data_IF_687994994791
#
_entry.id   IF_687994994791
#
_cell.length_a   1.000
_cell.length_b   1.000
_cell.length_c   1.000
_cell.angle_alpha   90.00
_cell.angle_beta   90.00
_cell.angle_gamma   90.00
#
_symmetry.space_group_name_H-M   'P 1'
#
loop_
_entity.id
_entity.type
_entity.pdbx_description
1 polymer ?
#
# COMPACT_ATOMS: atom_id res chain seq x y z
N UNK A 1 27.13 37.58 -33.66
CA UNK A 1 27.59 36.26 -33.10
C UNK A 1 27.52 36.14 -31.48
N UNK A 2 28.21 36.70 -30.97
CA UNK A 2 27.75 36.78 -29.30
C UNK A 2 26.25 36.33 -29.30
N UNK A 3 25.36 37.76 -29.06
CA UNK A 3 24.03 37.41 -29.13
C UNK A 3 23.84 36.05 -29.43
N UNK A 4 23.87 35.83 -30.61
CA UNK A 4 23.14 34.10 -30.94
C UNK A 4 23.52 32.92 -30.48
N UNK A 5 24.97 33.01 -30.24
CA UNK A 5 25.84 31.85 -29.45
C UNK A 5 25.30 32.15 -27.82
N UNK A 6 25.09 33.06 -27.42
CA UNK A 6 23.88 33.15 -25.97
C UNK A 6 22.89 32.94 -25.94
N UNK A 7 21.82 33.18 -26.79
CA UNK A 7 20.54 32.36 -27.18
C UNK A 7 20.01 30.93 -27.27
N UNK A 8 21.37 30.02 -28.18
CA UNK A 8 21.38 29.09 -28.03
C UNK A 8 22.14 28.47 -26.38
N UNK A 9 22.60 29.16 -25.62
CA UNK A 9 22.82 27.92 -24.39
C UNK A 9 21.60 28.93 -23.60
N UNK A 10 20.94 29.78 -23.66
CA UNK A 10 20.06 29.65 -22.49
C UNK A 10 18.65 28.72 -23.55
N UNK A 11 18.46 28.53 -24.59
CA UNK A 11 17.93 27.33 -25.04
C UNK A 11 18.25 25.82 -24.35
N UNK A 12 19.55 25.85 -24.59
CA UNK A 12 20.04 24.38 -23.82
C UNK A 12 19.54 24.40 -22.69
N UNK A 13 20.19 25.22 -21.76
CA UNK A 13 19.65 25.34 -20.64
C UNK A 13 18.31 25.27 -20.28
N UNK A 14 17.33 25.76 -21.08
CA UNK A 14 16.01 25.73 -20.30
C UNK A 14 15.39 24.28 -21.26
N UNK A 15 15.68 23.72 -21.83
CA UNK A 15 15.60 22.41 -22.32
C UNK A 15 16.32 21.24 -21.40
N UNK A 16 17.56 21.54 -20.59
CA UNK A 16 17.82 20.76 -19.80
C UNK A 16 17.07 20.67 -18.54
N UNK A 17 16.46 21.83 -18.49
CA UNK A 17 15.76 21.93 -16.87
C UNK A 17 14.31 21.37 -17.05
N UNK A 18 13.85 21.39 -17.82
CA UNK A 18 12.96 20.43 -18.17
C UNK A 18 13.52 18.87 -18.39
N UNK A 19 14.27 18.61 -18.74
CA UNK A 19 14.89 17.18 -18.71
C UNK A 19 14.79 16.88 -17.37
N UNK A 20 15.62 17.46 -16.48
CA UNK A 20 16.04 17.20 -15.51
C UNK A 20 14.23 17.15 -14.11
N UNK A 21 13.73 18.14 -14.77
CA UNK A 21 12.35 17.60 -14.11
C UNK A 21 11.11 17.25 -14.48
N UNK A 22 11.30 16.38 -15.38
CA UNK A 22 10.84 15.31 -15.94
C UNK A 22 11.49 13.60 -15.27
N UNK A 23 12.90 13.80 -15.29
CA UNK A 23 13.54 12.62 -14.35
C UNK A 23 13.53 12.76 -12.91
N UNK A 24 13.22 13.80 -12.50
CA UNK A 24 12.56 14.23 -10.84
C UNK A 24 11.50 13.57 -10.59
N UNK A 25 10.27 13.98 -11.41
CA UNK A 25 9.21 13.65 -11.45
C UNK A 25 9.00 11.85 -11.59
N UNK A 26 9.49 11.00 -11.99
CA UNK A 26 9.77 10.02 -12.48
C UNK A 26 10.71 9.40 -11.10
N UNK A 27 11.82 9.80 -10.86
CA UNK A 27 12.23 9.42 -9.07
C UNK A 27 11.52 9.05 -8.15
N UNK A 28 10.20 10.32 -8.29
CA UNK A 28 9.32 10.17 -7.34
C UNK A 28 8.43 9.25 -7.13
N UNK A 29 7.57 9.35 -8.68
CA UNK A 29 6.96 8.01 -8.69
C UNK A 29 7.34 6.74 -8.01
N UNK A 30 8.50 6.51 -8.91
CA UNK A 30 9.18 5.15 -8.35
C UNK A 30 9.55 4.58 -6.74
N UNK A 31 10.04 5.98 -6.25
CA UNK A 31 9.76 5.88 -4.59
C UNK A 31 9.07 5.45 -3.96
N UNK A 32 7.73 6.36 -4.34
CA UNK A 32 6.57 6.17 -3.63
C UNK A 32 6.00 4.82 -4.24
N UNK A 33 6.21 4.48 -4.91
CA UNK A 33 5.95 2.54 -5.36
C UNK A 33 6.72 1.94 -4.34
N UNK A 34 7.95 2.03 -4.45
CA UNK A 34 9.21 1.26 -3.63
C UNK A 34 8.59 1.16 -2.40
N UNK A 35 8.04 2.45 -1.46
CA UNK A 35 7.61 2.38 -0.34
C UNK A 35 6.39 1.66 -0.10
N UNK A 36 5.60 1.89 -0.69
CA UNK A 36 4.23 1.14 -0.99
C UNK A 36 4.56 -0.60 -0.23
N UNK A 37 5.04 -1.16 -1.40
CA UNK A 37 5.24 -2.55 -1.92
C UNK A 37 6.21 -3.10 -0.15
N UNK A 38 6.80 -2.16 0.17
CA UNK A 38 7.54 -2.26 1.64
C UNK A 38 6.80 -2.47 2.28
N UNK A 39 5.84 -1.38 2.72
CA UNK A 39 4.50 -1.33 3.75
C UNK A 39 3.95 -2.67 3.56
N UNK A 40 3.81 -3.03 2.44
CA UNK A 40 2.80 -4.41 1.98
C UNK A 40 3.52 -5.22 2.18
N UNK A 41 4.44 -5.63 1.80
CA UNK A 41 5.21 -7.00 2.32
C UNK A 41 5.45 -6.74 3.62
N UNK A 42 5.95 -6.10 4.38
CA UNK A 42 5.57 -6.11 6.08
C UNK A 42 4.27 -6.48 6.37
N UNK A 43 3.26 -6.13 5.87
CA UNK A 43 2.06 -6.70 6.44
C UNK A 43 1.40 -7.80 6.40
N UNK A 44 2.15 -8.07 4.99
CA UNK A 44 1.58 -9.68 4.70
C UNK A 44 2.77 -10.53 5.29
N UNK A 45 3.42 -10.27 5.90
CA UNK A 45 4.50 -11.06 6.72
C UNK A 45 3.94 -11.42 7.79
N UNK A 46 3.19 -10.48 8.74
CA UNK A 46 2.03 -10.25 9.83
C UNK A 46 1.17 -11.26 9.90
N UNK A 47 0.29 -11.16 8.59
CA UNK A 47 -0.40 -12.27 8.01
C UNK A 47 -0.05 -13.97 7.89
N UNK A 48 0.89 -14.36 7.55
CA UNK A 48 1.31 -15.33 7.55
C UNK A 48 1.72 -16.02 8.59
N UNK A 49 2.01 -15.58 9.93
CA UNK A 49 1.72 -15.95 11.37
C UNK A 49 0.61 -16.67 12.04
N UNK A 50 0.58 -17.65 12.00
CA UNK A 50 -0.90 -18.31 11.84
C UNK A 50 -0.48 -18.80 13.41
N UNK A 51 -0.91 -18.61 15.01
CA UNK A 51 -0.97 -18.77 16.11
C UNK A 51 -2.16 -18.84 16.68
N UNK A 52 -2.16 -19.90 17.95
CA UNK A 52 -3.85 -19.36 18.58
C UNK A 52 -3.82 -18.50 19.69
N UNK A 53 -2.88 -18.12 19.87
CA UNK A 53 -3.14 -16.98 21.16
C UNK A 53 -3.69 -15.36 20.69
N UNK A 54 -4.63 -15.27 21.66
CA UNK A 54 -4.83 -14.13 21.67
C UNK A 54 -4.68 -13.05 21.28
N UNK A 55 -3.20 -12.56 21.73
CA UNK A 55 -2.30 -11.63 21.47
C UNK A 55 -1.86 -11.25 19.57
N UNK A 56 -1.88 -12.54 18.95
CA UNK A 56 -1.68 -12.85 17.57
C UNK A 56 -2.42 -13.11 16.49
N UNK A 57 -3.76 -13.43 17.38
CA UNK A 57 -5.64 -12.64 16.69
C UNK A 57 -5.58 -11.43 16.69
N UNK A 58 -5.49 -10.62 17.47
CA UNK A 58 -5.42 -8.89 17.35
C UNK A 58 -4.35 -8.52 16.75
N UNK A 59 -2.77 -9.02 16.09
CA UNK A 59 -1.98 -8.30 15.17
C UNK A 59 -2.46 -8.77 13.98
N UNK A 60 -3.10 -10.23 13.76
CA UNK A 60 -3.69 -10.67 12.54
C UNK A 60 -4.41 -9.61 11.94
N UNK A 61 -5.23 -9.21 12.97
CA UNK A 61 -6.83 -8.21 12.92
C UNK A 61 -6.37 -6.92 12.15
N UNK A 62 -5.01 -6.24 13.35
CA UNK A 62 -4.64 -5.25 13.03
C UNK A 62 -3.82 -5.21 11.80
N UNK A 63 -3.22 -6.37 11.20
CA UNK A 63 -2.36 -6.18 9.85
C UNK A 63 -3.71 -6.26 8.75
N UNK A 64 -4.90 -7.27 8.87
CA UNK A 64 -6.07 -6.98 8.17
C UNK A 64 -6.26 -5.71 8.03
N UNK A 65 -6.75 -4.79 8.97
CA UNK A 65 -7.12 -3.49 9.32
C UNK A 65 -5.95 -1.97 8.70
N UNK A 66 -5.13 -2.36 8.43
CA UNK A 66 -3.65 -1.32 7.61
C UNK A 66 -3.87 -2.06 6.62
N UNK A 67 -3.83 -3.28 6.08
CA UNK A 67 -3.71 -3.67 4.68
C UNK A 67 -5.29 -3.02 4.05
N UNK A 68 -6.24 -2.96 4.91
CA UNK A 68 -7.36 -2.39 4.05
C UNK A 68 -7.38 -1.21 3.97
N UNK A 69 -6.83 0.07 4.78
CA UNK A 69 -6.39 1.31 4.99
C UNK A 69 -5.30 1.45 4.05
N UNK A 70 -4.27 0.64 3.53
CA UNK A 70 -3.21 0.95 2.45
C UNK A 70 -3.91 0.81 1.44
N UNK A 71 -4.70 -0.38 0.51
CA UNK A 71 -5.94 -0.46 -0.16
C UNK A 71 -7.03 0.99 -0.84
N UNK A 72 -7.14 1.39 0.29
CA UNK A 72 -8.24 1.92 0.14
C UNK A 72 -7.38 3.83 -0.38
N UNK A 73 -5.90 4.28 0.75
CA UNK A 73 -5.29 5.08 0.26
C UNK A 73 -5.04 4.83 -0.84
N UNK A 74 -4.85 4.15 -1.56
CA UNK A 74 -3.97 3.74 -3.11
C UNK A 74 -4.84 3.39 -3.85
N UNK A 75 -6.25 4.39 -4.08
CA UNK A 75 -7.23 3.73 -5.23
C UNK A 75 -6.55 3.35 -6.93
N UNK A 76 -5.07 4.40 -6.67
CA UNK A 76 -4.51 4.43 -8.45
C UNK A 76 -3.93 3.05 -8.30
N UNK A 77 -3.22 2.15 -7.40
CA UNK A 77 -2.48 1.18 -7.11
C UNK A 77 -3.14 -0.13 -6.92
N UNK A 78 -4.22 0.03 -6.71
CA UNK A 78 -5.29 -1.21 -6.12
C UNK A 78 -4.59 -2.54 -6.81
N UNK A 79 -4.71 -2.51 -8.37
CA UNK A 79 -4.25 -4.04 -8.96
C UNK A 79 -2.47 -3.93 -9.16
N UNK A 80 -2.05 -3.58 -8.51
CA UNK A 80 -0.56 -4.04 -8.26
C UNK A 80 -0.10 -4.07 -7.20
N UNK A 81 -1.74 -3.98 -5.73
CA UNK A 81 -1.33 -4.00 -4.45
C UNK A 81 -2.04 -5.66 -4.92
N UNK A 82 -2.91 -5.72 -5.65
CA UNK A 82 -3.49 -7.08 -5.40
C UNK A 82 -2.76 -8.11 -6.40
N UNK A 83 -1.98 -8.02 -7.20
CA UNK A 83 -0.89 -8.56 -8.21
C UNK A 83 0.41 -8.95 -7.02
N UNK A 84 0.62 -8.07 -6.22
CA UNK A 84 1.81 -8.44 -5.04
C UNK A 84 1.06 -9.54 -4.64
N UNK A 85 -0.30 -9.26 -3.63
CA UNK A 85 -0.90 -10.40 -2.24
C UNK A 85 -0.65 -11.54 -3.09
N UNK A 86 -0.99 -11.64 -4.61
CA UNK A 86 -1.34 -12.88 -5.35
C UNK A 86 -0.28 -13.92 -5.74
N UNK A 87 1.33 -12.84 -5.95
CA UNK A 87 2.40 -13.30 -5.56
C UNK A 87 3.15 -14.12 -4.71
N UNK A 88 2.53 -12.97 -3.31
CA UNK A 88 3.26 -14.06 -2.34
C UNK A 88 2.34 -14.95 -1.58
N UNK A 89 1.18 -14.89 -1.69
CA UNK A 89 0.30 -15.66 -1.34
C UNK A 89 -0.90 -16.53 -2.00
N UNK A 90 -0.34 -16.70 -2.85
CA UNK A 90 -1.12 -17.67 -4.32
C UNK A 90 -2.98 -16.71 -4.85
N UNK A 91 -3.44 -17.37 -5.41
CA UNK A 91 -4.65 -16.49 -6.39
C UNK A 91 -5.52 -16.86 -5.26
N UNK A 92 -5.69 -18.09 -4.59
CA UNK A 92 -6.65 -18.59 -3.32
C UNK A 92 -6.88 -17.38 -2.40
N UNK A 93 -6.06 -17.46 -1.89
CA UNK A 93 -5.26 -16.85 -0.01
C UNK A 93 -5.70 -15.43 -0.97
N UNK A 94 -4.92 -14.59 -1.87
CA UNK A 94 -5.48 -13.46 -1.95
C UNK A 94 -6.47 -12.67 -2.29
N UNK A 95 -7.35 -13.54 -2.97
CA UNK A 95 -8.85 -13.20 -2.59
C UNK A 95 -9.36 -13.39 -1.24
N UNK A 96 -8.98 -13.80 -0.41
CA UNK A 96 -9.34 -14.15 1.32
C UNK A 96 -8.93 -12.98 1.56
N UNK A 97 -7.68 -12.80 1.67
CA UNK A 97 -7.07 -11.47 2.22
C UNK A 97 -7.32 -10.77 2.06
N UNK A 98 -7.95 -10.04 0.39
CA UNK A 98 -8.14 -8.82 0.12
C UNK A 98 -9.78 -8.58 0.67
N UNK A 99 -10.85 -9.73 0.65
CA UNK A 99 -11.82 -9.84 1.25
C UNK A 99 -12.06 -8.79 2.58
N UNK A 100 -10.66 -10.21 3.44
CA UNK A 100 -10.54 -10.02 5.04
C UNK A 100 -10.06 -8.40 4.86
N UNK A 101 -9.28 -7.75 4.42
CA UNK A 101 -8.77 -6.80 4.64
C UNK A 101 -9.92 -5.50 4.51
N UNK A 102 -10.75 -5.39 3.38
CA UNK A 102 -11.78 -4.61 2.92
C UNK A 102 -13.02 -4.64 4.18
N UNK A 103 -13.09 -6.33 4.54
CA UNK A 103 -14.35 -5.97 5.46
C UNK A 103 -14.08 -5.58 7.25
N UNK A 104 -12.81 -5.75 7.36
CA UNK A 104 -11.89 -5.56 8.92
C UNK A 104 -11.96 -4.11 8.95
N UNK A 105 -11.12 -3.23 7.77
CA UNK A 105 -10.96 -2.07 7.54
C UNK A 105 -12.51 -1.03 7.37
N UNK A 106 -13.48 -1.71 7.22
CA UNK A 106 -15.31 -1.15 7.21
C UNK A 106 -15.40 -1.45 9.01
N UNK A 107 -15.34 -2.25 9.52
CA UNK A 107 -15.88 -2.54 10.96
C UNK A 107 -14.94 -1.59 12.04
N UNK A 108 -13.71 -1.66 11.58
CA UNK A 108 -12.29 -0.89 12.24
C UNK A 108 -13.21 0.75 12.27
N UNK A 109 -13.22 1.27 11.26
CA UNK A 109 -14.08 2.32 10.81
C UNK A 109 -15.35 2.78 11.48
N UNK A 110 -16.29 1.37 11.83
CA UNK A 110 -17.44 1.83 12.31
C UNK A 110 -17.39 2.20 13.79
N UNK A 111 -15.93 1.18 14.31
CA UNK A 111 -15.90 0.97 16.10
C UNK A 111 -14.53 1.14 16.29
N UNK A 112 -14.47 1.65 17.60
CA UNK A 112 -12.79 1.88 18.30
C UNK A 112 -12.15 0.26 18.53
N UNK A 113 -11.09 0.56 17.59
CA UNK A 113 -10.22 -0.97 17.97
C UNK A 113 -10.48 -1.42 19.56
N UNK A 114 -10.23 -0.66 20.55
CA UNK A 114 -10.46 -0.74 21.64
C UNK A 114 -11.88 -1.72 22.37
N UNK A 115 -13.02 -1.62 21.74
CA UNK A 115 -13.99 -2.42 21.89
C UNK A 115 -13.82 -3.50 21.14
N UNK A 116 -13.50 -4.10 19.88
CA UNK A 116 -13.25 -4.63 18.87
C UNK A 116 -12.01 -5.80 19.63
N UNK A 117 -11.26 -5.41 20.13
CA UNK A 117 -10.23 -6.28 20.96
C UNK A 117 -10.40 -6.76 22.40
N UNK A 118 -11.58 -6.25 22.81
CA UNK A 118 -12.07 -6.66 23.77
C UNK A 118 -13.27 -7.85 24.12
N UNK A 119 -13.98 -8.11 22.48
CA UNK A 119 -14.87 -9.21 22.33
C UNK A 119 -14.00 -10.47 22.55
N UNK A 120 -14.77 -11.36 23.43
CA UNK A 120 -14.44 -12.28 23.94
C UNK A 120 -14.58 -13.62 22.78
N UNK A 121 -15.06 -13.32 21.35
CA UNK A 121 -15.08 -14.41 20.32
C UNK A 121 -15.31 -13.53 19.21
N UNK A 122 -14.14 -13.14 18.25
CA UNK A 122 -14.08 -13.05 17.26
C UNK A 122 -14.85 -14.25 15.88
N UNK A 123 -15.82 -14.28 15.79
CA UNK A 123 -16.49 -15.24 15.27
C UNK A 123 -17.12 -14.04 14.10
N UNK A 124 -15.78 -13.96 13.35
CA UNK A 124 -15.63 -13.20 11.11
C UNK A 124 -17.44 -14.13 10.76
N UNK A 125 -18.66 -13.42 10.94
CA UNK A 125 -19.26 -14.26 10.39
C UNK A 125 -19.20 -13.91 8.97
N UNK A 126 -19.63 -15.19 8.54
CA UNK A 126 -19.62 -15.29 7.13
C UNK A 126 -20.82 -14.11 6.93
N UNK A 127 -21.17 -13.20 5.99
CA UNK A 127 -22.20 -12.80 5.33
C UNK A 127 -22.40 -13.54 4.22
#
# INVERSE_FOLDING_TARGET
LEETALNEINQLIGSLDKSINDLISILEEELNEQNLFEKLNNILEKLSTYTKLRENQIKTLEAYYYLGTLIQENETNQEQIREQIQKTNGAYKARDIWKGACHIQKIFTLRPKAIIYQTKYLAATQV
#
